data_IF_518681890718
#
_entry.id   IF_518681890718
#
_cell.length_a   1.000
_cell.length_b   1.000
_cell.length_c   1.000
_cell.angle_alpha   90.00
_cell.angle_beta   90.00
_cell.angle_gamma   90.00
#
_symmetry.space_group_name_H-M   'P 1'
#
loop_
_entity.id
_entity.type
_entity.pdbx_description
1 polymer ?
#
# COMPACT_ATOMS: atom_id res chain seq x y z
N UNK A 1 -8.34 -9.71 -9.66
CA UNK A 1 -8.74 -11.00 -9.37
C UNK A 1 -8.26 -11.22 -7.72
N UNK A 2 -8.89 -12.36 -7.55
CA UNK A 2 -8.81 -13.10 -6.27
C UNK A 2 -6.89 -13.81 -6.53
N UNK A 3 -6.53 -14.55 -5.36
CA UNK A 3 -5.85 -15.37 -5.17
C UNK A 3 -6.47 -16.93 -5.02
N UNK A 4 -5.90 -17.69 -5.61
CA UNK A 4 -6.18 -19.35 -5.36
C UNK A 4 -7.04 -19.35 -3.86
N UNK A 5 -6.42 -18.76 -2.83
CA UNK A 5 -6.92 -18.98 -1.61
C UNK A 5 -8.38 -18.40 -1.23
N UNK A 6 -8.92 -17.22 -2.42
CA UNK A 6 -9.58 -16.47 -2.21
C UNK A 6 -9.71 -14.98 -1.48
N UNK A 7 -8.41 -14.48 -1.22
CA UNK A 7 -8.05 -13.37 -0.78
C UNK A 7 -7.60 -12.68 -1.62
N UNK A 8 -7.79 -11.51 -1.33
CA UNK A 8 -7.19 -10.37 -2.25
C UNK A 8 -6.13 -9.89 -1.11
N UNK A 9 -4.84 -9.79 -2.50
CA UNK A 9 -3.34 -8.86 -2.06
C UNK A 9 -2.96 -8.14 -3.00
N UNK A 10 -2.17 -7.67 -2.69
CA UNK A 10 -1.29 -7.01 -3.93
C UNK A 10 -0.46 -7.80 -4.73
N UNK A 11 -0.16 -8.20 -5.61
CA UNK A 11 0.32 -9.03 -6.84
C UNK A 11 1.06 -8.11 -7.56
N UNK A 12 1.94 -8.88 -8.43
CA UNK A 12 3.42 -8.08 -9.43
C UNK A 12 2.52 -7.77 -10.46
N UNK A 13 3.38 -6.27 -10.91
CA UNK A 13 2.74 -6.16 -12.53
C UNK A 13 2.83 -6.84 -13.36
N UNK A 14 1.57 -7.19 -14.24
CA UNK A 14 1.50 -8.14 -14.81
C UNK A 14 1.64 -9.66 -14.57
N UNK A 15 1.81 -9.81 -13.34
CA UNK A 15 1.60 -11.50 -12.95
C UNK A 15 0.47 -11.39 -11.95
N UNK A 16 -0.48 -11.86 -11.77
CA UNK A 16 -1.44 -11.73 -11.06
C UNK A 16 -1.03 -12.46 -9.84
N UNK A 17 -0.40 -13.84 -10.44
CA UNK A 17 -0.24 -15.38 -9.13
C UNK A 17 0.57 -15.10 -8.66
N UNK A 18 1.60 -14.03 -8.69
CA UNK A 18 2.82 -13.29 -7.84
C UNK A 18 2.73 -12.67 -6.95
N UNK A 19 2.70 -12.99 -5.51
CA UNK A 19 1.94 -12.02 -4.56
C UNK A 19 3.18 -11.04 -4.11
N UNK A 20 2.40 -9.81 -3.52
CA UNK A 20 4.16 -8.88 -3.24
C UNK A 20 3.65 -8.92 -1.75
N UNK A 21 4.35 -9.04 -1.06
CA UNK A 21 4.65 -9.01 0.47
C UNK A 21 5.20 -7.63 0.89
N UNK A 22 4.64 -6.94 2.11
CA UNK A 22 5.25 -5.92 2.37
C UNK A 22 4.78 -5.99 3.63
N UNK A 23 6.14 -4.53 4.71
CA UNK A 23 6.28 -5.09 6.00
C UNK A 23 4.92 -3.68 6.53
N UNK A 24 4.20 -4.16 7.56
CA UNK A 24 4.01 -2.45 8.17
C UNK A 24 4.44 -1.38 7.92
N UNK A 25 3.44 -0.61 7.84
CA UNK A 25 4.18 0.92 8.04
C UNK A 25 4.53 0.91 6.62
N UNK A 26 4.91 0.23 5.36
CA UNK A 26 5.32 0.72 4.59
C UNK A 26 4.55 1.55 3.71
N UNK A 27 4.76 2.79 3.22
CA UNK A 27 4.46 3.46 2.07
C UNK A 27 3.52 3.29 1.01
N UNK A 28 2.51 3.49 0.41
CA UNK A 28 1.59 2.73 -0.25
C UNK A 28 1.29 4.22 -0.74
N UNK A 29 0.98 4.35 -2.14
CA UNK A 29 0.18 5.47 -2.94
C UNK A 29 -0.79 4.11 -3.98
N UNK A 30 -1.93 4.26 -3.91
CA UNK A 30 -3.06 3.91 -4.23
C UNK A 30 -3.33 4.90 -5.60
N UNK A 31 -3.84 4.35 -6.87
CA UNK A 31 -3.86 5.14 -7.68
C UNK A 31 -5.61 4.34 -8.25
N UNK A 32 -5.76 5.02 -9.32
CA UNK A 32 -7.18 4.60 -10.51
C UNK A 32 -8.46 3.91 -9.42
N UNK A 33 -8.97 4.94 -8.15
CA UNK A 33 -9.34 4.47 -7.29
C UNK A 33 -11.01 4.98 -8.20
N UNK A 34 -12.27 4.19 -7.98
CA UNK A 34 -13.23 4.43 -9.18
C UNK A 34 -13.77 5.47 -8.12
N UNK A 35 -14.84 6.70 -8.94
CA UNK A 35 -15.76 7.77 -7.76
C UNK A 35 -16.43 6.95 -7.21
N UNK A 36 -17.17 5.88 -7.06
CA UNK A 36 -18.05 5.62 -5.90
C UNK A 36 -17.38 5.09 -4.74
N UNK A 37 -15.99 4.62 -4.74
CA UNK A 37 -14.89 5.07 -3.51
C UNK A 37 -14.28 5.96 -3.34
N UNK A 38 -14.23 6.61 -4.15
CA UNK A 38 -13.34 7.67 -4.14
C UNK A 38 -14.39 8.99 -3.07
N UNK A 39 -15.58 8.97 -2.83
CA UNK A 39 -17.06 9.35 -2.29
C UNK A 39 -17.01 8.52 -0.93
N UNK A 40 -16.89 7.10 -0.92
CA UNK A 40 -17.32 6.44 0.30
C UNK A 40 -15.92 6.84 1.39
N UNK A 41 -14.80 6.94 0.76
CA UNK A 41 -13.29 6.94 1.50
C UNK A 41 -13.11 8.10 1.13
N UNK A 42 -13.67 9.23 1.00
CA UNK A 42 -13.48 11.20 0.95
C UNK A 42 -12.41 11.28 -0.06
N UNK A 43 -11.71 10.58 -0.65
CA UNK A 43 -10.38 10.79 -1.35
C UNK A 43 -9.92 11.07 -3.26
N UNK A 44 -9.46 11.41 -3.08
CA UNK A 44 -8.98 11.43 -4.48
C UNK A 44 -9.31 10.41 -5.25
N UNK A 45 -8.61 10.66 -6.80
CA UNK A 45 -8.27 9.59 -7.80
C UNK A 45 -7.03 8.99 -7.06
N UNK A 46 -6.04 9.56 -6.70
CA UNK A 46 -4.72 8.75 -5.67
C UNK A 46 -5.58 8.91 -4.17
N UNK A 47 -4.62 8.65 -3.53
CA UNK A 47 -3.98 8.41 -2.21
C UNK A 47 -2.50 8.02 -1.63
N UNK A 48 -1.99 8.87 -0.33
CA UNK A 48 -1.17 7.83 0.20
C UNK A 48 -1.84 7.38 1.54
N UNK A 49 -0.83 6.43 1.97
CA UNK A 49 -1.19 5.96 2.27
C UNK A 49 -0.17 4.55 3.44
N UNK A 50 -0.40 3.79 4.24
CA UNK A 50 0.21 3.42 4.52
C UNK A 50 0.06 1.26 4.80
N UNK A 51 0.97 0.34 4.54
CA UNK A 51 0.30 -0.44 4.73
C UNK A 51 0.03 -1.44 6.14
N UNK A 52 -0.93 -1.76 6.50
CA UNK A 52 -1.24 -1.50 7.86
C UNK A 52 -2.07 -3.60 8.07
N UNK A 53 -2.09 -4.35 8.87
CA UNK A 53 -2.64 -5.25 9.46
C UNK A 53 -3.75 -5.05 11.06
N UNK A 54 -5.10 -5.24 11.03
CA UNK A 54 -6.09 -5.54 11.85
C UNK A 54 -5.56 -6.60 12.99
N UNK A 55 -5.59 -6.34 13.90
CA UNK A 55 -5.28 -7.60 14.98
C UNK A 55 -6.53 -8.65 14.97
N UNK A 56 -7.51 -8.44 14.26
CA UNK A 56 -8.89 -9.62 14.74
C UNK A 56 -9.28 -9.34 13.12
N UNK A 57 -10.10 -11.19 12.87
CA UNK A 57 -11.05 -10.94 11.56
C UNK A 57 -10.08 -11.60 10.33
N UNK A 58 -11.02 -12.27 9.80
CA UNK A 58 -10.47 -13.51 8.37
C UNK A 58 -9.14 -12.87 7.44
N UNK A 59 -9.63 -11.68 6.87
CA UNK A 59 -8.81 -11.06 6.52
C UNK A 59 -8.07 -9.63 6.60
N UNK A 60 -6.68 -9.74 7.32
CA UNK A 60 -6.29 -9.03 8.06
C UNK A 60 -5.49 -7.94 8.10
N UNK A 61 -5.55 -7.98 6.25
CA UNK A 61 -4.16 -7.29 5.85
C UNK A 61 -5.25 -6.09 5.26
N UNK A 62 -4.78 -4.99 4.97
CA UNK A 62 -5.37 -3.65 4.42
C UNK A 62 -4.11 -2.12 4.45
N UNK A 63 -5.17 -1.19 4.08
CA UNK A 63 -4.30 0.36 4.48
C UNK A 63 -5.11 1.10 5.24
N UNK A 64 -3.97 2.07 5.55
CA UNK A 64 -4.58 3.37 6.58
C UNK A 64 -4.06 4.04 5.87
N UNK A 65 -5.45 5.16 5.66
CA UNK A 65 -5.34 6.56 5.48
C UNK A 65 -4.68 7.06 5.93
N UNK A 66 -4.78 8.92 5.62
CA UNK A 66 -3.56 9.54 6.54
C UNK A 66 -4.44 10.37 7.91
N UNK A 67 -6.10 10.07 7.92
CA UNK A 67 -6.76 10.28 9.01
C UNK A 67 -7.09 9.12 9.89
N UNK A 68 -6.20 8.35 9.49
CA UNK A 68 -6.43 6.81 10.61
C UNK A 68 -7.01 5.90 10.27
N UNK A 69 -7.94 6.12 9.14
CA UNK A 69 -8.92 5.25 8.44
C UNK A 69 -8.26 3.87 8.21
N UNK A 70 -9.14 2.77 8.35
CA UNK A 70 -8.44 1.28 8.20
C UNK A 70 -9.01 1.03 7.14
N UNK A 71 -8.84 0.38 5.65
CA UNK A 71 -9.37 0.32 4.32
C UNK A 71 -8.71 -1.46 3.82
N UNK A 72 -9.71 -2.87 4.45
CA UNK A 72 -9.08 -3.71 3.88
C UNK A 72 -8.71 -4.06 2.47
N UNK A 73 -7.73 -4.64 2.43
CA UNK A 73 -7.72 -5.63 0.55
C UNK A 73 -8.88 -5.61 0.11
N UNK A 74 -9.66 -6.56 1.07
CA UNK A 74 -11.09 -7.12 0.10
C UNK A 74 -11.55 -6.26 -0.05
N UNK A 75 -12.18 -4.87 0.43
CA UNK A 75 -12.70 -3.77 -0.75
C UNK A 75 -12.27 -2.92 -1.38
N UNK A 76 -11.33 -3.25 -1.76
CA UNK A 76 -10.42 -2.80 -3.33
C UNK A 76 -11.01 -3.65 -3.90
N UNK A 77 -11.44 -2.91 -5.01
CA UNK A 77 -12.37 -3.81 -6.90
C UNK A 77 -10.71 -3.56 -7.84
N UNK A 78 -10.75 -5.05 -8.50
CA UNK A 78 -9.94 -4.92 -9.47
C UNK A 78 -9.84 -3.68 -10.14
N UNK A 79 -8.73 -3.49 -10.74
CA UNK A 79 -8.48 -2.23 -11.17
C UNK A 79 -8.01 -1.08 -10.61
N UNK A 80 -7.87 -0.55 -9.51
CA UNK A 80 -7.00 -0.10 -7.69
C UNK A 80 -5.64 -0.56 -8.38
N UNK A 81 -4.32 0.14 -8.50
CA UNK A 81 -3.52 0.17 -8.40
C UNK A 81 -2.76 0.42 -7.25
N UNK A 82 -1.43 0.07 -6.86
CA UNK A 82 -0.40 0.57 -6.16
C UNK A 82 0.96 0.65 -6.58
N UNK A 83 1.48 1.66 -6.01
CA UNK A 83 3.04 1.54 -5.99
C UNK A 83 3.66 2.23 -4.90
N UNK A 84 5.01 2.01 -4.40
CA UNK A 84 5.88 2.38 -3.26
C UNK A 84 6.56 3.04 -3.61
N UNK A 85 6.33 4.62 -3.07
CA UNK A 85 6.75 6.16 -3.76
C UNK A 85 8.21 6.01 -3.39
N UNK A 86 8.90 5.52 -2.42
CA UNK A 86 10.48 5.78 -2.33
C UNK A 86 10.99 3.99 -1.93
N UNK A 87 11.62 3.58 -2.67
CA UNK A 87 12.38 2.63 -2.66
C UNK A 87 13.15 2.70 -1.46
N UNK A 88 13.04 1.68 -0.33
CA UNK A 88 13.95 2.10 0.93
C UNK A 88 15.58 1.98 0.97
N UNK A 89 15.58 1.20 -0.36
CA UNK A 89 17.56 1.36 -0.43
C UNK A 89 17.67 3.04 -0.71
N UNK A 90 17.11 3.55 -1.70
CA UNK A 90 17.24 5.02 -2.01
C UNK A 90 16.80 5.97 -0.90
N UNK A 91 16.58 5.46 0.14
CA UNK A 91 16.37 6.59 1.22
C UNK A 91 17.18 5.84 2.40
N UNK A 92 17.55 4.59 2.35
CA UNK A 92 18.95 4.38 3.43
C UNK A 92 20.53 5.04 3.06
N UNK A 93 20.34 4.85 2.04
CA UNK A 93 21.50 5.29 0.39
C UNK A 93 21.55 7.07 1.13
N UNK A 94 20.53 8.04 1.07
CA UNK A 94 20.26 9.40 1.53
C UNK A 94 20.74 9.32 2.96
N UNK A 95 20.79 8.76 3.91
CA UNK A 95 20.67 9.22 5.09
C UNK A 95 22.00 8.73 5.66
N UNK A 96 22.58 7.51 5.27
CA UNK A 96 24.03 7.19 4.59
C UNK A 96 25.22 8.52 5.00
N UNK A 97 24.28 8.93 3.50
CA UNK A 97 25.56 10.03 2.64
C UNK A 97 24.98 10.99 3.60
N UNK A 98 24.30 11.47 4.35
CA UNK A 98 24.19 12.94 5.29
C UNK A 98 25.02 12.75 6.08
N UNK A 99 25.20 11.11 6.86
CA UNK A 99 25.87 10.84 7.69
C UNK A 99 27.03 11.60 7.42
N UNK A 100 27.39 10.82 6.78
CA UNK A 100 29.23 10.70 6.12
C UNK A 100 29.54 12.27 6.19
N UNK A 101 28.28 13.35 5.18
CA UNK A 101 29.08 14.82 4.98
C UNK A 101 28.81 15.77 6.74
N UNK A 102 28.39 15.15 7.98
CA UNK A 102 28.12 15.65 9.12
C UNK A 102 29.15 15.53 10.01
N UNK A 103 30.55 14.49 9.39
CA UNK A 103 31.55 13.88 10.24
C UNK A 103 32.94 14.75 9.34
N UNK A 104 32.91 15.25 8.87
CA UNK A 104 34.03 16.26 8.14
C UNK A 104 33.84 17.88 9.05
#
# INVERSE_FOLDING_TARGET
TRFPSGSIGFASAGDPRTAVCMQCDTKVMLTDIPPALQTALRVGAEVETVFAQREAGLYRDGLRLTDGRFVSLQDLQPGIHAYVPALLEREGAKDLTKTLETID
#
